data_IF_148629020432
#
_entry.id   IF_148629020432
#
_cell.length_a   1.000
_cell.length_b   1.000
_cell.length_c   1.000
_cell.angle_alpha   90.00
_cell.angle_beta   90.00
_cell.angle_gamma   90.00
#
_symmetry.space_group_name_H-M   'P 1'
#
loop_
_entity.id
_entity.type
_entity.pdbx_description
1 polymer ?
#
# COMPACT_ATOMS: atom_id res chain seq x y z
N UNK A 1 1.78 -14.90 75.42
CA UNK A 1 2.70 -14.02 74.20
C UNK A 1 2.87 -12.96 75.06
N UNK A 2 3.79 -12.48 74.21
CA UNK A 2 4.84 -11.08 74.68
C UNK A 2 4.02 -9.93 74.22
N UNK A 3 3.90 -8.94 74.86
CA UNK A 3 3.40 -7.79 74.79
C UNK A 3 3.67 -7.14 73.18
N UNK A 4 5.10 -7.66 72.40
CA UNK A 4 5.48 -7.09 70.63
C UNK A 4 4.70 -8.05 70.45
N UNK A 5 4.64 -9.09 70.46
CA UNK A 5 3.68 -10.13 69.36
C UNK A 5 2.56 -9.75 69.49
N UNK A 6 1.63 -9.48 70.43
CA UNK A 6 0.25 -8.36 70.23
C UNK A 6 0.15 -7.71 69.18
N UNK A 7 0.66 -6.83 69.24
CA UNK A 7 1.38 -5.52 69.28
C UNK A 7 1.35 -5.74 67.20
N UNK A 8 2.34 -6.92 67.19
CA UNK A 8 2.56 -7.08 65.37
C UNK A 8 1.55 -8.19 64.74
N UNK A 9 0.49 -8.60 66.10
CA UNK A 9 -0.70 -9.26 65.14
C UNK A 9 -1.99 -8.37 65.19
N UNK A 10 -1.53 -7.15 65.56
CA UNK A 10 -2.78 -5.78 65.52
C UNK A 10 -2.53 -5.14 64.35
N UNK A 11 -1.21 -5.35 64.22
CA UNK A 11 -0.24 -4.18 63.26
C UNK A 11 -1.00 -5.15 61.63
N UNK A 12 -0.89 -6.05 61.99
CA UNK A 12 -0.96 -6.88 60.54
C UNK A 12 -2.06 -7.15 59.99
N UNK A 13 -3.56 -7.59 60.87
CA UNK A 13 -4.32 -7.45 60.92
C UNK A 13 -5.10 -5.89 60.44
N UNK A 14 -4.47 -5.04 60.69
CA UNK A 14 -4.71 -3.60 60.54
C UNK A 14 -4.56 -3.21 58.67
N UNK A 15 -3.37 -3.50 58.52
CA UNK A 15 -2.51 -3.71 57.05
C UNK A 15 -3.73 -4.54 56.71
N UNK A 16 -4.02 -5.78 56.88
CA UNK A 16 -5.03 -6.75 55.96
C UNK A 16 -6.10 -6.54 55.63
N UNK A 17 -6.53 -5.54 56.73
CA UNK A 17 -8.21 -4.64 56.30
C UNK A 17 -8.08 -3.53 55.62
N UNK A 18 -6.88 -2.79 56.01
CA UNK A 18 -6.78 -1.45 54.59
C UNK A 18 -6.36 -2.26 53.29
N UNK A 19 -5.63 -3.15 52.92
CA UNK A 19 -5.57 -3.51 52.02
C UNK A 19 -6.72 -3.94 51.34
N UNK A 20 -7.57 -4.54 52.31
CA UNK A 20 -8.89 -5.09 52.07
C UNK A 20 -9.96 -4.21 51.46
N UNK A 21 -9.98 -3.01 51.57
CA UNK A 21 -10.65 -1.97 51.45
C UNK A 21 -10.13 -1.08 50.53
N UNK A 22 -8.60 -0.90 50.43
CA UNK A 22 -8.08 -0.08 49.63
C UNK A 22 -8.12 -0.61 47.68
N UNK A 23 -8.05 -1.80 48.00
CA UNK A 23 -8.31 -2.70 46.41
C UNK A 23 -9.53 -2.88 45.49
N UNK A 24 -10.77 -2.85 46.11
CA UNK A 24 -11.90 -2.67 45.61
C UNK A 24 -12.00 -1.32 45.32
N UNK A 25 -11.64 -0.08 46.30
CA UNK A 25 -12.16 1.31 45.92
C UNK A 25 -11.46 1.99 44.87
N UNK A 26 -9.84 1.44 44.58
CA UNK A 26 -9.14 1.99 43.53
C UNK A 26 -9.54 1.46 42.20
N UNK A 27 -10.18 -0.35 42.32
CA UNK A 27 -10.00 -0.61 41.24
C UNK A 27 -11.57 -0.74 40.78
N UNK A 28 -12.81 -0.17 41.78
CA UNK A 28 -13.83 0.73 40.96
C UNK A 28 -13.56 2.17 40.50
N UNK A 29 -12.38 2.74 40.85
CA UNK A 29 -12.28 4.55 40.27
C UNK A 29 -11.48 4.01 38.97
N UNK A 30 -10.53 3.01 38.77
CA UNK A 30 -10.22 2.92 37.33
C UNK A 30 -11.16 2.17 36.22
N UNK A 31 -12.54 1.39 36.92
CA UNK A 31 -13.39 1.08 36.32
C UNK A 31 -14.38 2.22 35.59
N UNK A 32 -14.27 2.90 36.20
CA UNK A 32 -15.80 3.73 36.11
C UNK A 32 -15.09 5.01 35.07
N UNK A 33 -13.49 5.19 34.51
CA UNK A 33 -12.77 5.87 33.90
C UNK A 33 -13.25 5.50 32.34
N UNK A 34 -13.71 6.76 31.98
CA UNK A 34 -14.61 7.28 30.47
C UNK A 34 -13.29 7.34 29.65
N UNK A 35 -13.13 6.76 28.48
CA UNK A 35 -11.99 6.95 27.37
C UNK A 35 -12.00 8.50 26.88
N UNK A 36 -11.36 9.13 27.16
CA UNK A 36 -10.91 10.74 27.23
C UNK A 36 -10.32 11.25 25.52
N UNK A 37 -10.37 10.15 24.48
CA UNK A 37 -9.86 10.51 23.00
C UNK A 37 -9.44 9.52 22.31
N UNK A 38 -9.10 9.61 21.16
CA UNK A 38 -8.39 8.67 20.01
C UNK A 38 -7.65 9.68 19.62
N UNK A 39 -5.78 9.47 19.69
CA UNK A 39 -4.94 9.98 19.08
C UNK A 39 -4.09 8.79 18.24
N UNK A 40 -4.00 9.13 16.71
CA UNK A 40 -3.81 8.62 15.65
C UNK A 40 -1.88 8.70 15.28
N UNK A 41 -1.21 7.90 15.47
CA UNK A 41 0.09 8.25 15.00
C UNK A 41 0.04 7.52 13.95
N UNK A 42 0.79 7.98 12.87
CA UNK A 42 1.62 7.63 11.34
C UNK A 42 2.88 7.28 11.77
N UNK A 43 3.39 6.20 11.43
CA UNK A 43 4.69 5.73 11.30
C UNK A 43 5.57 6.37 10.41
N UNK A 44 4.66 6.79 9.20
CA UNK A 44 5.17 7.81 8.17
C UNK A 44 4.07 8.75 7.97
N UNK A 45 4.42 9.97 8.34
CA UNK A 45 3.56 10.85 8.28
C UNK A 45 3.84 12.53 6.88
N UNK A 46 4.91 11.24 5.98
CA UNK A 46 4.58 12.16 4.83
C UNK A 46 3.92 10.82 3.75
N UNK A 47 3.26 10.05 4.05
CA UNK A 47 2.78 8.74 3.42
C UNK A 47 1.62 9.92 2.62
N UNK A 48 0.91 9.93 1.53
CA UNK A 48 0.22 10.35 0.82
C UNK A 48 -0.86 9.40 0.43
N UNK A 49 -0.86 8.61 0.88
CA UNK A 49 -2.04 7.21 0.71
C UNK A 49 -2.65 6.72 1.67
N UNK A 50 -2.49 7.38 3.10
CA UNK A 50 -3.47 7.35 4.48
C UNK A 50 -3.08 8.25 5.26
N UNK A 51 -3.85 9.09 5.63
CA UNK A 51 -4.00 10.00 6.65
C UNK A 51 -4.73 9.46 7.85
N UNK A 52 -4.70 10.69 8.89
CA UNK A 52 -5.46 10.21 10.32
C UNK A 52 -6.80 10.04 10.05
N UNK A 53 -7.26 11.11 9.07
CA UNK A 53 -9.11 10.72 9.01
C UNK A 53 -9.28 9.29 8.23
N UNK A 54 -8.47 9.00 7.35
CA UNK A 54 -8.98 7.40 7.03
C UNK A 54 -8.69 6.28 7.81
N UNK A 55 -7.88 6.66 9.02
CA UNK A 55 -7.66 5.81 10.18
C UNK A 55 -8.95 6.07 10.69
N UNK A 56 -9.03 7.08 10.82
CA UNK A 56 -10.77 6.74 12.18
C UNK A 56 -11.84 6.32 11.42
N UNK A 57 -11.92 6.80 10.29
CA UNK A 57 -13.08 6.01 9.23
C UNK A 57 -12.71 4.48 9.57
N UNK A 58 -11.90 3.96 9.09
CA UNK A 58 -11.82 2.75 9.08
C UNK A 58 -12.46 1.98 10.39
N UNK A 59 -11.63 2.62 11.40
CA UNK A 59 -11.92 2.07 12.53
C UNK A 59 -13.37 2.09 12.80
N UNK A 60 -13.90 2.65 12.41
CA UNK A 60 -15.86 2.68 12.42
C UNK A 60 -16.27 3.23 13.63
N UNK A 61 -15.57 3.89 14.84
CA UNK A 61 -15.74 4.81 15.74
C UNK A 61 -15.52 6.23 15.54
N UNK A 62 -16.96 6.62 15.76
CA UNK A 62 -17.84 7.72 15.74
C UNK A 62 -16.64 8.49 16.89
N UNK A 63 -15.68 9.66 17.27
CA UNK A 63 -15.28 10.04 18.21
C UNK A 63 -16.26 10.91 19.32
N UNK A 64 -17.33 11.15 18.40
CA UNK A 64 -18.11 11.68 19.68
C UNK A 64 -18.67 10.90 20.49
N UNK A 65 -18.86 9.58 20.36
CA UNK A 65 -19.19 8.34 20.81
C UNK A 65 -18.32 7.45 21.84
N UNK A 66 -17.06 7.76 21.13
CA UNK A 66 -15.67 7.25 22.46
C UNK A 66 -15.54 7.69 23.43
N UNK A 67 -16.24 9.07 23.90
CA UNK A 67 -15.93 9.32 25.06
C UNK A 67 -16.56 8.99 26.40
N UNK A 68 -18.20 9.10 25.46
CA UNK A 68 -18.84 8.03 26.51
C UNK A 68 -18.78 6.27 27.03
N UNK A 69 -17.84 6.03 26.17
CA UNK A 69 -17.23 4.63 26.52
C UNK A 69 -16.33 4.41 27.36
N UNK A 70 -16.78 3.05 28.66
CA UNK A 70 -16.03 2.90 30.01
C UNK A 70 -14.80 2.55 29.22
N UNK A 71 -13.69 2.62 30.18
CA UNK A 71 -12.18 2.05 29.53
C UNK A 71 -12.31 0.29 29.39
N UNK A 72 -13.44 -0.11 30.65
CA UNK A 72 -13.14 -1.58 30.94
C UNK A 72 -14.13 -1.86 29.92
N UNK A 73 -15.28 -1.33 29.78
CA UNK A 73 -16.02 -2.33 28.63
C UNK A 73 -15.12 -2.28 26.82
N UNK A 74 -14.43 -1.01 26.61
CA UNK A 74 -13.99 -0.90 25.62
C UNK A 74 -13.00 -1.95 25.00
N UNK A 75 -13.26 -2.71 23.66
CA UNK A 75 -12.67 -3.88 22.94
C UNK A 75 -11.29 -3.35 22.22
N UNK A 76 -10.35 -3.03 23.00
CA UNK A 76 -9.26 -2.65 21.88
C UNK A 76 -8.38 -4.01 21.13
N UNK A 77 -9.01 -4.93 21.42
CA UNK A 77 -8.14 -6.22 20.57
C UNK A 77 -9.17 -6.13 19.33
N UNK A 78 -10.40 -5.92 19.51
CA UNK A 78 -10.90 -5.82 18.27
C UNK A 78 -11.45 -4.42 17.28
N UNK A 79 -10.65 -3.65 18.06
CA UNK A 79 -10.46 -2.47 17.15
C UNK A 79 -9.01 -2.55 16.38
N UNK A 80 -8.42 -3.11 16.68
CA UNK A 80 -7.08 -3.62 16.81
C UNK A 80 -7.26 -4.47 15.01
N UNK A 81 -7.35 -5.67 15.43
CA UNK A 81 -7.86 -6.64 14.48
C UNK A 81 -8.65 -5.59 13.42
N UNK A 82 -9.45 -5.19 13.35
CA UNK A 82 -10.33 -4.03 12.52
C UNK A 82 -9.20 -3.57 11.71
N UNK A 83 -8.73 -2.73 12.38
CA UNK A 83 -7.86 -1.64 12.09
C UNK A 83 -6.53 -2.98 10.83
N UNK A 84 -5.93 -3.84 11.27
CA UNK A 84 -5.15 -4.62 10.30
C UNK A 84 -5.55 -5.34 9.54
N UNK A 85 -7.02 -5.70 9.32
CA UNK A 85 -8.07 -6.34 8.48
C UNK A 85 -8.10 -5.62 6.86
N UNK A 86 -7.83 -3.82 7.28
CA UNK A 86 -7.79 -2.86 6.50
C UNK A 86 -7.28 -3.19 5.28
N UNK A 87 -7.05 -2.80 3.98
CA UNK A 87 -6.20 -2.80 2.87
C UNK A 87 -5.35 -1.58 3.12
N UNK A 88 -5.76 -0.45 3.24
CA UNK A 88 -4.17 0.50 3.44
C UNK A 88 -3.32 0.66 4.53
N UNK A 89 -3.68 -0.62 5.59
CA UNK A 89 -2.94 -0.79 6.59
C UNK A 89 -2.03 -2.15 6.32
N UNK A 90 -0.45 -1.49 6.62
CA UNK A 90 -0.03 -2.67 6.82
C UNK A 90 0.21 -3.70 8.17
N UNK A 91 0.49 -2.84 9.17
CA UNK A 91 0.10 -2.99 10.82
C UNK A 91 -0.34 -2.20 11.72
N UNK A 92 -1.19 -2.36 12.28
CA UNK A 92 -1.75 -1.28 13.54
C UNK A 92 -1.67 -2.00 14.94
N UNK A 93 -1.20 -0.80 16.15
CA UNK A 93 -1.36 -1.22 17.64
C UNK A 93 -2.18 -0.25 18.05
N UNK A 94 -2.92 -1.10 18.88
CA UNK A 94 -4.22 0.09 19.77
C UNK A 94 -3.68 -0.24 21.24
N UNK A 95 -2.88 0.92 21.82
CA UNK A 95 -2.91 1.02 23.18
C UNK A 95 -3.47 1.76 23.96
N UNK A 96 -3.87 1.46 25.69
CA UNK A 96 -5.36 2.47 25.96
C UNK A 96 -3.66 3.32 27.13
N UNK A 97 -3.78 4.70 27.34
CA UNK A 97 -2.83 5.10 27.69
C UNK A 97 -3.14 5.33 29.02
N UNK A 98 -2.81 5.69 30.34
CA UNK A 98 -2.66 6.08 31.61
C UNK A 98 -3.52 7.45 31.63
N UNK A 99 -3.86 8.43 30.72
CA UNK A 99 -4.74 9.40 30.80
C UNK A 99 -6.13 9.25 30.03
N UNK A 100 -6.22 8.03 30.24
CA UNK A 100 -7.49 7.45 29.01
C UNK A 100 -7.83 7.70 27.88
N UNK A 101 -6.95 8.37 27.59
CA UNK A 101 -7.42 8.20 25.60
C UNK A 101 -6.20 7.24 24.81
N UNK A 102 -6.93 6.63 24.09
CA UNK A 102 -6.49 5.50 22.94
C UNK A 102 -5.11 5.91 22.26
N UNK A 103 -4.51 5.08 22.02
CA UNK A 103 -2.96 5.78 20.79
C UNK A 103 -3.38 4.22 19.77
N UNK A 104 -3.70 4.93 18.55
CA UNK A 104 -3.13 3.93 17.53
C UNK A 104 -1.95 4.26 16.98
N UNK A 105 -1.12 3.59 16.54
CA UNK A 105 -0.12 3.45 15.89
C UNK A 105 -0.12 2.87 15.14
N UNK A 106 -0.30 3.27 13.68
CA UNK A 106 -0.29 2.50 11.92
C UNK A 106 0.85 2.82 11.62
N UNK A 107 0.96 1.63 10.64
CA UNK A 107 2.20 1.63 9.96
C UNK A 107 1.18 1.33 8.44
N UNK A 108 0.88 3.01 7.34
CA UNK A 108 -0.07 2.40 6.25
C UNK A 108 0.67 1.35 5.57
N UNK A 109 0.36 1.17 4.21
CA UNK A 109 0.71 0.23 3.38
C UNK A 109 1.62 1.18 2.05
N UNK A 110 2.67 0.48 1.56
CA UNK A 110 3.41 1.31 0.54
C UNK A 110 3.36 0.71 -0.81
N UNK A 111 2.70 1.40 -1.36
CA UNK A 111 2.86 0.84 -2.59
C UNK A 111 4.15 0.52 -3.13
N UNK A 112 4.26 -0.63 -4.11
CA UNK A 112 5.67 -0.70 -4.94
C UNK A 112 5.50 -1.00 -6.46
N UNK A 113 4.06 -1.41 -6.40
CA UNK A 113 4.02 -0.89 -8.42
C UNK A 113 2.24 -0.68 -8.64
N UNK A 114 2.10 0.24 -9.38
CA UNK A 114 0.14 -0.36 -10.03
C UNK A 114 0.01 -0.95 -11.05
N UNK A 115 -0.98 -1.98 -10.74
CA UNK A 115 -1.15 -3.18 -11.25
C UNK A 115 -2.59 -2.53 -12.41
N UNK A 116 -2.43 -2.98 -13.99
CA UNK A 116 -3.70 -2.45 -14.82
C UNK A 116 -4.08 -4.38 -15.20
N UNK A 117 -5.03 -4.91 -15.01
CA UNK A 117 -5.47 -6.28 -15.55
C UNK A 117 -6.72 -5.90 -16.30
N UNK A 118 -6.61 -6.42 -17.39
CA UNK A 118 -8.11 -5.98 -18.43
C UNK A 118 -9.41 -6.87 -17.95
N UNK A 119 -9.04 -7.73 -16.64
CA UNK A 119 -10.36 -8.20 -16.33
C UNK A 119 -10.68 -7.42 -15.26
N UNK A 120 -9.87 -6.58 -14.33
CA UNK A 120 -10.15 -6.06 -12.67
C UNK A 120 -10.05 -4.45 -13.15
N UNK A 121 -10.40 -3.95 -12.06
CA UNK A 121 -10.14 -2.62 -11.75
C UNK A 121 -8.70 -2.27 -11.26
N UNK A 122 -8.17 -1.76 -11.41
CA UNK A 122 -6.49 -1.07 -11.17
C UNK A 122 -5.92 -1.15 -9.89
N UNK A 123 -5.27 -1.55 -9.21
CA UNK A 123 -5.08 -1.60 -7.84
C UNK A 123 -3.45 -1.32 -7.66
N UNK A 124 -2.85 -1.44 -6.42
CA UNK A 124 -2.01 -1.18 -6.08
C UNK A 124 -1.30 -2.55 -5.26
N UNK A 125 -0.06 -3.05 -5.52
CA UNK A 125 0.46 -3.66 -4.76
C UNK A 125 1.76 -3.58 -3.64
N UNK A 126 1.70 -4.07 -2.88
CA UNK A 126 2.99 -3.85 -1.48
C UNK A 126 4.10 -4.73 -1.77
N UNK A 127 5.28 -4.55 -1.18
CA UNK A 127 6.35 -5.72 -1.03
C UNK A 127 6.03 -6.82 -0.59
N UNK A 128 5.13 -7.07 -0.47
CA UNK A 128 4.30 -8.61 0.11
C UNK A 128 3.66 -9.45 -0.78
N UNK A 129 3.03 -8.22 -1.79
CA UNK A 129 2.07 -8.85 -2.69
C UNK A 129 0.83 -8.50 -2.26
N UNK A 130 0.25 -7.98 -1.65
CA UNK A 130 -1.18 -7.56 -0.71
C UNK A 130 -1.51 -6.57 -1.76
N UNK A 131 -2.82 -6.82 -2.16
CA UNK A 131 -3.52 -5.96 -3.07
C UNK A 131 -4.42 -4.48 -2.34
N UNK A 132 -4.06 -3.34 -2.72
CA UNK A 132 -4.45 -2.23 -2.16
C UNK A 132 -5.86 -1.74 -3.57
N UNK A 133 -6.77 -1.32 -3.14
CA UNK A 133 -7.76 -0.70 -4.09
C UNK A 133 -7.21 0.46 -4.70
N UNK A 134 -7.07 0.84 -5.84
CA UNK A 134 -6.32 2.59 -6.23
C UNK A 134 -7.96 3.20 -6.49
N UNK A 135 -7.87 4.39 -5.24
CA UNK A 135 -9.11 5.46 -5.23
C UNK A 135 -8.58 6.50 -5.54
N UNK A 136 -9.32 7.59 -6.91
CA UNK A 136 -8.74 8.51 -7.73
C UNK A 136 -8.48 9.38 -6.61
N UNK A 137 -8.68 9.20 -5.48
CA UNK A 137 -7.82 10.49 -4.49
C UNK A 137 -6.35 10.32 -4.42
N UNK A 138 -5.92 9.40 -4.59
CA UNK A 138 -4.33 9.02 -4.39
C UNK A 138 -3.86 8.41 -5.41
N UNK A 139 -2.62 9.48 -5.75
CA UNK A 139 -1.66 9.06 -6.74
C UNK A 139 -0.72 9.16 -6.61
N UNK A 140 -0.06 7.62 -6.94
CA UNK A 140 1.66 7.59 -6.15
C UNK A 140 2.30 7.06 -7.51
N UNK A 141 3.39 7.81 -7.58
CA UNK A 141 4.47 7.43 -8.44
C UNK A 141 5.39 6.01 -8.31
N UNK A 142 4.79 5.40 -8.67
CA UNK A 142 5.46 3.61 -8.70
C UNK A 142 5.49 3.29 -10.54
N UNK A 143 6.20 2.59 -10.62
CA UNK A 143 6.16 1.77 -11.68
C UNK A 143 4.59 0.63 -11.91
N UNK A 144 4.30 0.77 -13.29
CA UNK A 144 3.15 0.51 -13.84
C UNK A 144 3.36 -0.91 -14.46
N UNK A 145 2.21 -1.85 -13.80
CA UNK A 145 2.72 -3.36 -14.24
C UNK A 145 1.32 -3.36 -14.91
N UNK A 146 1.52 -4.03 -16.44
CA UNK A 146 0.49 -4.36 -16.95
C UNK A 146 0.13 -5.63 -17.70
N UNK A 147 -0.51 -6.32 -17.53
CA UNK A 147 -0.72 -7.96 -18.08
C UNK A 147 -2.04 -8.49 -17.37
N UNK A 148 -2.86 -9.46 -17.69
CA UNK A 148 -3.05 -10.51 -17.12
C UNK A 148 -2.57 -11.37 -16.34
N UNK A 149 -3.27 -11.20 -14.78
CA UNK A 149 -2.14 -11.49 -13.35
C UNK A 149 -3.45 -13.17 -13.42
N UNK A 150 -3.09 -14.42 -13.22
CA UNK A 150 -3.87 -15.46 -12.90
C UNK A 150 -3.52 -16.30 -11.91
N UNK A 151 -3.64 -17.58 -11.52
CA UNK A 151 -3.51 -18.06 -10.66
C UNK A 151 -1.55 -18.95 -11.12
N UNK A 152 -1.29 -18.66 -12.41
CA UNK A 152 -0.14 -19.55 -12.78
C UNK A 152 0.83 -18.45 -13.26
N UNK A 153 0.46 -17.42 -13.25
CA UNK A 153 1.14 -15.81 -13.29
C UNK A 153 0.81 -14.64 -12.31
N UNK A 154 0.50 -15.02 -11.31
CA UNK A 154 0.28 -13.83 -10.06
C UNK A 154 1.74 -12.72 -10.18
N UNK A 155 0.78 -11.51 -10.00
CA UNK A 155 1.35 -10.64 -9.94
C UNK A 155 2.38 -10.14 -8.94
N UNK A 156 2.46 -11.10 -7.76
CA UNK A 156 3.78 -11.29 -6.90
C UNK A 156 4.63 -11.79 -7.21
N UNK A 157 4.26 -12.97 -8.31
CA UNK A 157 5.87 -13.54 -9.00
C UNK A 157 6.95 -12.11 -9.60
N UNK A 158 6.57 -10.96 -9.95
CA UNK A 158 7.44 -10.03 -10.47
C UNK A 158 7.92 -9.04 -9.27
N UNK A 159 7.63 -9.21 -8.05
CA UNK A 159 7.93 -8.44 -6.88
C UNK A 159 9.63 -8.39 -6.48
N UNK A 160 10.30 -9.67 -6.78
CA UNK A 160 12.05 -9.64 -7.03
C UNK A 160 12.21 -8.68 -8.01
N UNK A 161 11.69 -8.09 -8.99
CA UNK A 161 11.70 -7.01 -10.18
C UNK A 161 11.46 -5.79 -9.90
N UNK A 162 10.10 -5.88 -8.81
CA UNK A 162 9.32 -4.37 -8.63
C UNK A 162 10.85 -4.35 -7.85
N UNK A 163 10.56 -4.63 -6.49
CA UNK A 163 11.64 -4.67 -5.35
C UNK A 163 13.15 -3.84 -5.95
N UNK A 164 13.70 -4.52 -6.96
CA UNK A 164 14.88 -3.92 -7.85
C UNK A 164 14.33 -2.60 -8.40
N UNK A 165 13.25 -2.20 -9.10
CA UNK A 165 13.15 -0.97 -9.80
C UNK A 165 12.64 -0.29 -8.62
N UNK A 166 12.26 -0.40 -7.44
CA UNK A 166 11.74 0.45 -6.50
C UNK A 166 13.42 1.12 -5.65
N UNK A 167 13.92 -0.30 -5.45
CA UNK A 167 15.18 0.44 -4.37
C UNK A 167 16.47 0.94 -4.99
N UNK A 168 16.68 0.59 -6.40
CA UNK A 168 18.00 1.17 -7.11
C UNK A 168 17.38 2.23 -8.05
N UNK A 169 17.63 3.39 -7.70
CA UNK A 169 17.35 4.72 -8.60
C UNK A 169 17.38 4.69 -9.55
N UNK A 170 19.15 3.82 -9.89
CA UNK A 170 19.59 3.86 -11.33
C UNK A 170 18.57 2.36 -12.71
N UNK A 171 18.40 1.36 -11.57
CA UNK A 171 17.41 0.78 -12.34
C UNK A 171 15.63 1.38 -12.51
N UNK A 172 15.19 2.00 -11.34
CA UNK A 172 13.87 2.88 -11.38
C UNK A 172 13.85 4.06 -12.84
N UNK A 173 15.10 4.90 -12.74
CA UNK A 173 15.15 5.78 -13.71
C UNK A 173 14.80 5.28 -15.28
N UNK A 174 15.09 3.78 -15.42
CA UNK A 174 15.49 3.17 -16.76
C UNK A 174 13.84 2.89 -17.30
N UNK A 175 12.79 2.02 -16.46
CA UNK A 175 12.08 1.38 -16.83
C UNK A 175 10.73 2.57 -16.14
N UNK A 176 10.08 2.67 -16.93
CA UNK A 176 8.26 3.14 -17.32
C UNK A 176 7.58 2.43 -17.24
N UNK A 177 7.22 1.22 -17.67
CA UNK A 177 6.64 -0.41 -17.24
C UNK A 177 6.89 -1.56 -17.68
N UNK A 178 6.69 -2.23 -16.56
CA UNK A 178 6.37 -3.66 -16.35
C UNK A 178 5.60 -4.62 -17.04
N UNK A 179 5.55 -5.19 -18.07
CA UNK A 179 4.51 -5.81 -19.16
C UNK A 179 4.55 -7.49 -18.74
N UNK A 180 3.64 -8.12 -17.99
CA UNK A 180 3.59 -9.51 -18.52
C UNK A 180 2.49 -10.20 -19.52
N UNK A 181 3.25 -10.80 -20.54
CA UNK A 181 2.86 -11.31 -21.71
C UNK A 181 2.37 -12.94 -20.99
N UNK A 182 1.06 -12.81 -21.93
CA UNK A 182 0.17 -14.25 -21.27
C UNK A 182 0.82 -15.72 -21.07
N UNK A 183 2.15 -15.58 -21.80
CA UNK A 183 3.03 -17.22 -21.66
C UNK A 183 3.72 -17.01 -19.84
N UNK A 184 3.70 -15.77 -19.68
CA UNK A 184 4.57 -14.96 -18.21
C UNK A 184 5.61 -14.40 -18.43
N UNK A 185 6.16 -14.57 -20.28
CA UNK A 185 7.24 -13.44 -20.37
C UNK A 185 7.37 -11.81 -19.78
N UNK A 186 8.59 -11.88 -19.73
CA UNK A 186 8.38 -9.53 -18.81
C UNK A 186 9.09 -9.51 -20.06
N UNK A 187 8.08 -8.01 -20.49
CA UNK A 187 9.09 -6.90 -21.11
C UNK A 187 8.80 -5.47 -20.11
N UNK A 188 9.84 -5.15 -20.88
CA UNK A 188 10.29 -3.47 -20.07
C UNK A 188 10.09 -2.68 -21.37
N UNK A 189 9.44 -1.79 -20.47
CA UNK A 189 9.07 -0.23 -21.72
C UNK A 189 10.15 0.48 -20.87
N UNK A 190 11.23 0.76 -21.20
CA UNK A 190 12.12 1.64 -20.64
C UNK A 190 11.73 2.93 -20.90
N UNK A 191 12.29 3.93 -19.95
CA UNK A 191 11.78 5.69 -20.00
C UNK A 191 12.60 6.21 -21.60
N UNK A 192 13.50 5.58 -22.07
CA UNK A 192 14.12 5.86 -23.17
C UNK A 192 13.19 5.15 -24.21
N UNK A 193 12.97 6.17 -25.02
CA UNK A 193 12.13 5.92 -26.29
C UNK A 193 12.72 5.23 -27.61
N UNK A 194 12.11 4.15 -27.61
CA UNK A 194 12.77 3.44 -29.38
C UNK A 194 12.61 2.01 -29.31
N UNK A 195 12.97 1.56 -28.15
CA UNK A 195 12.94 0.14 -28.40
C UNK A 195 12.13 -0.79 -27.04
N UNK A 196 12.03 -1.87 -26.70
CA UNK A 196 11.45 -2.67 -25.70
C UNK A 196 12.39 -3.41 -25.27
N UNK A 197 12.47 -3.98 -23.67
CA UNK A 197 13.31 -5.04 -23.21
C UNK A 197 12.85 -6.23 -23.07
N UNK A 198 12.91 -7.41 -23.52
CA UNK A 198 12.61 -8.51 -22.93
C UNK A 198 12.97 -9.08 -22.13
N UNK A 199 12.75 -9.14 -20.92
CA UNK A 199 13.56 -9.79 -19.85
C UNK A 199 13.33 -11.29 -19.16
N UNK A 200 12.37 -11.68 -19.81
CA UNK A 200 12.16 -13.39 -19.79
C UNK A 200 11.32 -13.41 -18.64
N UNK A 201 11.67 -13.76 -17.71
CA UNK A 201 11.57 -13.67 -16.11
C UNK A 201 12.12 -13.33 -14.99
N UNK A 202 11.82 -13.37 -13.57
CA UNK A 202 12.53 -12.64 -12.39
C UNK A 202 13.85 -13.93 -12.01
N UNK A 203 14.52 -14.56 -12.82
CA UNK A 203 15.42 -14.72 -12.31
C UNK A 203 16.81 -13.92 -13.02
N UNK A 204 17.97 -14.43 -11.87
CA UNK A 204 18.90 -12.98 -12.40
C UNK A 204 18.69 -11.66 -12.42
N UNK A 205 17.82 -11.25 -11.97
CA UNK A 205 17.32 -9.71 -11.81
C UNK A 205 18.68 -9.01 -11.74
N UNK A 206 19.91 -8.72 -10.55
CA UNK A 206 20.98 -7.77 -10.69
C UNK A 206 21.43 -8.37 -11.94
N UNK A 207 21.89 -9.40 -12.43
CA UNK A 207 22.54 -9.82 -13.90
C UNK A 207 22.22 -9.56 -15.29
N UNK A 208 20.84 -9.36 -14.80
CA UNK A 208 20.47 -8.88 -16.18
C UNK A 208 20.28 -7.11 -16.45
N UNK A 209 19.90 -6.82 -15.32
CA UNK A 209 20.15 -5.22 -15.31
C UNK A 209 21.96 -4.80 -15.53
N UNK A 210 22.69 -5.76 -15.14
CA UNK A 210 24.04 -5.05 -15.16
C UNK A 210 24.36 -5.36 -16.81
N UNK A 211 23.95 -6.36 -17.44
CA UNK A 211 24.25 -6.56 -18.86
C UNK A 211 23.67 -5.36 -19.89
N UNK A 212 21.86 -4.95 -19.00
CA UNK A 212 21.50 -3.91 -19.70
C UNK A 212 22.63 -2.83 -20.17
N UNK A 213 22.64 -2.62 -18.80
CA UNK A 213 23.60 -0.96 -18.56
C UNK A 213 24.76 -1.26 -19.29
N UNK A 214 25.54 -2.58 -19.30
CA UNK A 214 26.88 -2.12 -20.56
C UNK A 214 26.21 -2.23 -21.23
N UNK A 215 25.26 -2.82 -22.36
CA UNK A 215 24.61 -2.71 -23.40
C UNK A 215 24.15 -1.29 -23.55
N UNK A 216 23.66 -0.25 -22.99
CA UNK A 216 23.98 1.01 -22.80
C UNK A 216 24.79 2.07 -22.69
N UNK A 217 25.64 1.68 -22.29
CA UNK A 217 27.03 2.43 -22.24
C UNK A 217 28.04 2.06 -23.45
N UNK A 218 28.08 1.19 -23.71
CA UNK A 218 29.05 0.97 -24.95
C UNK A 218 28.17 0.86 -26.42
N UNK A 219 26.97 0.34 -26.57
CA UNK A 219 26.65 0.36 -27.42
C UNK A 219 25.40 1.17 -28.46
N UNK A 220 24.59 2.06 -27.60
CA UNK A 220 23.78 2.51 -27.48
C UNK A 220 24.21 4.26 -28.28
N UNK A 221 25.68 4.16 -27.77
CA UNK A 221 25.88 6.25 -28.04
C UNK A 221 26.86 5.50 -29.17
N UNK A 222 27.07 5.03 -29.99
CA UNK A 222 27.79 4.24 -31.16
C UNK A 222 26.64 3.84 -32.54
N UNK A 223 25.40 3.61 -31.92
CA UNK A 223 25.06 3.15 -32.80
C UNK A 223 23.26 3.85 -32.77
N UNK A 224 23.12 4.49 -31.74
CA UNK A 224 22.00 5.64 -31.54
C UNK A 224 20.97 4.67 -30.35
N UNK A 225 19.62 4.98 -30.26
CA UNK A 225 19.23 4.62 -29.43
C UNK A 225 17.92 3.86 -29.99
N UNK A 226 17.57 4.30 -31.77
CA UNK A 226 16.16 3.90 -32.56
C UNK A 226 16.92 2.83 -33.02
N UNK A 227 18.16 2.68 -33.16
CA UNK A 227 18.95 1.59 -34.05
C UNK A 227 18.16 0.41 -33.80
N UNK A 228 17.68 -0.48 -32.56
CA UNK A 228 16.84 -1.41 -31.57
C UNK A 228 15.90 -1.57 -31.71
N UNK A 229 14.55 -2.49 -31.84
CA UNK A 229 13.25 -2.34 -31.59
C UNK A 229 13.29 -3.35 -30.08
N UNK A 230 14.51 -4.54 -30.19
CA UNK A 230 14.24 -5.12 -29.03
C UNK A 230 15.33 -5.11 -28.80
N UNK A 231 15.89 -5.77 -27.42
CA UNK A 231 17.10 -5.85 -26.60
C UNK A 231 16.58 -6.64 -25.78
N UNK A 232 16.81 -8.02 -25.93
CA UNK A 232 16.43 -9.21 -24.90
C UNK A 232 17.52 -9.39 -24.03
N UNK A 233 17.54 -9.64 -23.30
CA UNK A 233 18.41 -9.85 -21.49
C UNK A 233 18.37 -11.10 -20.97
N UNK A 234 17.34 -11.83 -21.40
CA UNK A 234 16.33 -12.90 -20.85
C UNK A 234 17.26 -14.27 -20.82
N UNK A 235 18.46 -14.48 -22.14
CA UNK A 235 19.50 -15.01 -21.82
C UNK A 235 20.47 -15.03 -21.55
N UNK A 236 21.26 -16.32 -20.38
CA UNK A 236 22.24 -16.33 -19.92
C UNK A 236 23.68 -16.04 -20.74
N UNK A 237 24.09 -14.98 -19.70
CA UNK A 237 25.68 -14.37 -20.62
C UNK A 237 25.32 -13.66 -21.85
N UNK A 238 24.32 -13.43 -22.50
CA UNK A 238 24.34 -12.44 -23.89
C UNK A 238 23.76 -11.24 -23.76
N UNK A 239 23.55 -10.88 -23.85
CA UNK A 239 22.49 -9.71 -25.21
C UNK A 239 22.22 -10.08 -26.53
N UNK A 240 20.40 -9.81 -26.51
CA UNK A 240 20.37 -10.33 -28.18
C UNK A 240 19.41 -8.97 -28.40
N UNK A 241 20.49 -8.07 -29.69
CA UNK A 241 19.49 -6.80 -29.99
C UNK A 241 19.08 -7.07 -31.38
N UNK A 242 17.84 -6.77 -31.72
CA UNK A 242 16.65 -6.86 -32.80
C UNK A 242 17.23 -5.61 -33.26
N UNK A 243 17.66 -5.26 -34.49
CA UNK A 243 17.26 -4.07 -35.36
C UNK A 243 16.13 -3.96 -36.29
N UNK A 244 15.93 -2.59 -36.15
CA UNK A 244 14.49 -1.97 -36.41
C UNK A 244 14.43 -1.69 -37.99
N UNK A 245 15.49 -1.99 -38.82
CA UNK A 245 15.87 -2.19 -40.50
C UNK A 245 15.07 -3.71 -41.13
N UNK A 246 15.21 -4.70 -39.96
CA UNK A 246 14.63 -6.17 -39.90
C UNK A 246 13.14 -6.35 -40.16
N UNK A 247 12.56 -5.05 -39.88
CA UNK A 247 10.81 -4.82 -40.45
C UNK A 247 9.91 -6.34 -39.58
N UNK A 248 10.01 -6.28 -38.27
CA UNK A 248 9.43 -6.87 -36.70
C UNK A 248 8.50 -5.48 -36.57
N UNK A 249 7.32 -5.46 -36.58
CA UNK A 249 6.42 -4.39 -36.03
C UNK A 249 6.67 -4.29 -34.81
N UNK A 250 6.74 -2.66 -34.43
CA UNK A 250 6.81 -2.70 -32.77
C UNK A 250 6.39 -3.91 -32.18
N UNK A 251 6.22 -4.18 -31.05
CA UNK A 251 5.41 -5.13 -30.11
C UNK A 251 4.37 -3.74 -29.47
N UNK A 252 3.17 -3.93 -29.37
CA UNK A 252 1.77 -3.18 -28.96
C UNK A 252 2.22 -2.43 -27.55
N UNK A 253 2.75 -0.92 -27.68
CA UNK A 253 2.83 -0.52 -26.71
C UNK A 253 1.49 -0.41 -25.61
N UNK A 254 1.13 -0.86 -24.81
CA UNK A 254 0.16 -0.77 -24.23
C UNK A 254 0.27 0.39 -23.65
N UNK A 255 -0.98 1.47 -24.13
CA UNK A 255 -1.31 3.08 -23.92
C UNK A 255 -1.85 2.55 -22.72
N UNK A 256 -1.79 3.45 -21.72
CA UNK A 256 -2.45 3.95 -20.26
C UNK A 256 -4.46 3.98 -20.37
N UNK A 257 -4.42 4.00 -21.73
CA UNK A 257 -5.77 4.48 -22.26
C UNK A 257 -6.06 3.00 -22.70
N UNK A 258 -5.68 1.70 -23.05
CA UNK A 258 -5.96 0.75 -23.50
C UNK A 258 -6.17 -0.25 -22.44
N UNK A 259 -5.31 0.34 -21.43
CA UNK A 259 -5.50 -0.20 -20.28
C UNK A 259 -6.24 0.10 -19.20
N UNK A 260 -6.76 1.71 -19.10
CA UNK A 260 -7.87 1.93 -18.26
C UNK A 260 -9.32 2.16 -19.05
N UNK A 261 -9.63 0.76 -20.45
CA UNK A 261 -10.89 0.98 -20.66
C UNK A 261 -11.83 1.40 -19.53
N UNK A 262 -12.36 2.22 -20.07
CA UNK A 262 -13.67 2.79 -19.41
C UNK A 262 -13.46 3.91 -17.92
N UNK A 263 -12.42 4.97 -18.06
CA UNK A 263 -12.81 5.79 -17.49
C UNK A 263 -14.44 6.80 -18.21
N UNK A 264 -15.06 6.14 -18.41
CA UNK A 264 -16.38 7.21 -18.45
C UNK A 264 -16.63 7.75 -17.80
N UNK A 265 -15.84 9.06 -17.65
CA UNK A 265 -16.61 10.10 -16.99
C UNK A 265 -17.57 10.38 -17.32
N UNK A 266 -19.31 9.90 -16.82
CA UNK A 266 -20.31 10.42 -17.44
C UNK A 266 -20.37 11.73 -16.51
N UNK A 267 -19.71 12.83 -17.87
CA UNK A 267 -19.69 14.14 -17.65
C UNK A 267 -21.36 14.54 -17.80
N UNK A 268 -22.18 14.14 -16.93
CA UNK A 268 -23.65 14.38 -16.86
C UNK A 268 -23.70 15.90 -15.76
N UNK A 269 -23.18 16.82 -17.26
CA UNK A 269 -23.06 18.53 -16.18
C UNK A 269 -24.95 18.73 -16.74
N UNK A 270 -25.66 18.86 -15.73
CA UNK A 270 -26.77 19.26 -15.84
C UNK A 270 -27.34 20.66 -16.73
N UNK A 271 -28.09 20.03 -17.56
CA UNK A 271 -28.50 21.43 -18.68
C UNK A 271 -29.37 22.04 -18.34
N UNK A 272 -29.17 23.98 -18.28
CA UNK A 272 -29.54 24.58 -17.37
C UNK A 272 -31.50 24.47 -18.47
N UNK A 273 -32.20 24.64 -17.86
CA UNK A 273 -33.28 24.27 -17.95
C UNK A 273 -34.07 24.94 -19.32
N UNK A 274 -34.90 24.38 -19.83
CA UNK A 274 -35.65 25.06 -20.90
C UNK A 274 -36.33 25.91 -20.19
N UNK A 275 -36.93 26.72 -20.97
CA UNK A 275 -37.73 28.15 -20.31
C UNK A 275 -39.26 27.70 -20.70
N UNK A 276 -39.77 27.69 -19.98
CA UNK A 276 -41.66 27.21 -19.98
C UNK A 276 -42.44 28.53 -20.58
N UNK A 277 -42.46 28.55 -22.20
CA UNK A 277 -43.13 29.17 -22.87
C UNK A 277 -44.75 28.90 -22.45
N UNK A 278 -45.35 30.02 -21.59
CA UNK A 278 -46.48 30.38 -22.08
C UNK A 278 -47.24 30.88 -22.81
N UNK A 279 -47.94 30.19 -23.65
CA UNK A 279 -48.83 30.16 -24.49
C UNK A 279 -50.37 30.43 -24.03
N UNK A 280 -50.85 31.85 -23.97
CA UNK A 280 -52.83 32.17 -24.14
C UNK A 280 -53.01 31.52 -25.11
N UNK A 281 -54.23 30.72 -24.78
CA UNK A 281 -55.44 31.28 -25.35
C UNK A 281 -56.30 29.93 -25.06
#
# INVERSE_FOLDING_TARGET
MSKQSVIMCVLTILMLVYIGFALPITAGMSRADHITGMDVVLSDPTSRFVNSSDVIAESGIDPATLADSLRCTFNLGALEARLKASDKLQDANVTLRSDGSIRVDVTPMVPVARVFDPKEPSYYINASGKRILAELRYHIDVPVLVGSFDSLHPAKRLLPLLDKIANDPRTGSMVATVTQEPDGNIILIPTIVGHVINFGDTSLVDDKFDRLRRFYRHVSPTRGWEAYDTIAVKWRDRVVATRRDKQLPPPPIPTVEEATGELDIDNNEPQPGDSISHSNT
#
